data_IF_167715341736
#
_entry.id   IF_167715341736
#
_cell.length_a   1.000
_cell.length_b   1.000
_cell.length_c   1.000
_cell.angle_alpha   90.00
_cell.angle_beta   90.00
_cell.angle_gamma   90.00
#
_symmetry.space_group_name_H-M   'P 1'
#
loop_
_entity.id
_entity.type
_entity.pdbx_description
1 polymer ?
#
# COMPACT_ATOMS: atom_id res chain seq x y z
N UNK A 1 -3.72 8.45 -12.27
CA UNK A 1 -3.90 8.30 -13.92
C UNK A 1 -4.87 7.95 -14.61
N UNK A 2 -5.29 7.82 -16.29
CA UNK A 2 -6.68 7.70 -17.02
C UNK A 2 -6.09 6.72 -17.88
N UNK A 3 -7.00 5.83 -17.93
CA UNK A 3 -7.10 4.91 -19.66
C UNK A 3 -8.65 4.59 -19.72
N UNK A 4 -8.39 5.41 -21.15
CA UNK A 4 -9.60 5.08 -21.72
C UNK A 4 -10.67 6.41 -20.62
N UNK A 5 -11.77 5.63 -20.77
CA UNK A 5 -12.89 6.30 -19.57
C UNK A 5 -12.74 6.44 -18.00
N UNK A 6 -11.53 5.64 -17.72
CA UNK A 6 -11.19 4.81 -16.11
C UNK A 6 -10.61 5.86 -15.58
N UNK A 7 -10.45 6.39 -14.34
CA UNK A 7 -9.09 6.81 -13.91
C UNK A 7 -8.38 6.37 -12.19
N UNK A 8 -7.53 5.78 -12.32
CA UNK A 8 -6.93 5.00 -10.95
C UNK A 8 -6.54 6.02 -10.47
N UNK A 9 -6.72 5.78 -9.19
CA UNK A 9 -6.36 6.74 -8.10
C UNK A 9 -6.29 8.29 -8.30
N UNK A 10 -7.45 8.81 -9.07
CA UNK A 10 -7.19 10.07 -9.68
C UNK A 10 -8.36 10.50 -9.66
N UNK A 11 -9.12 11.93 -10.54
CA UNK A 11 -10.32 12.58 -10.59
C UNK A 11 -10.67 11.76 -12.22
N UNK A 12 -11.94 11.61 -12.24
CA UNK A 12 -12.37 11.26 -13.48
C UNK A 12 -13.68 10.95 -13.50
N UNK A 13 -14.67 10.17 -14.32
CA UNK A 13 -15.93 10.44 -14.18
C UNK A 13 -16.55 8.84 -13.33
N UNK A 14 -15.36 7.98 -13.70
CA UNK A 14 -15.36 6.71 -12.75
C UNK A 14 -13.85 6.14 -12.71
N UNK A 15 -14.16 6.10 -11.54
CA UNK A 15 -12.41 5.38 -10.64
C UNK A 15 -12.53 4.25 -10.07
N UNK A 16 -11.41 3.74 -10.22
CA UNK A 16 -11.03 2.87 -9.18
C UNK A 16 -9.89 3.50 -7.94
N UNK A 17 -10.33 3.13 -6.80
CA UNK A 17 -9.51 3.93 -5.37
C UNK A 17 -9.02 2.23 -4.90
N UNK A 18 -7.02 2.37 -4.93
CA UNK A 18 -6.21 1.00 -4.80
C UNK A 18 -6.47 0.75 -3.36
N UNK A 19 -6.23 1.85 -2.41
CA UNK A 19 -6.25 2.25 -0.68
C UNK A 19 -6.87 3.45 -0.08
N UNK A 20 -6.94 3.58 1.23
CA UNK A 20 -6.96 4.48 1.43
C UNK A 20 -5.64 5.65 2.48
N UNK A 21 -5.02 5.65 1.30
CA UNK A 21 -4.04 7.12 1.98
C UNK A 21 -4.51 8.04 0.72
N UNK A 22 -4.05 9.37 1.51
CA UNK A 22 -4.81 10.65 1.22
C UNK A 22 -4.49 11.02 -0.43
N UNK A 23 -3.11 10.47 -0.62
CA UNK A 23 -2.24 10.65 -1.68
C UNK A 23 -3.10 9.47 -3.07
N UNK A 24 -3.52 8.73 -2.62
CA UNK A 24 -4.46 7.62 -3.55
C UNK A 24 -5.72 8.26 -4.04
N UNK A 25 -6.42 9.29 -3.51
CA UNK A 25 -7.85 8.95 -3.06
C UNK A 25 -8.44 9.77 -4.41
N UNK A 26 -9.46 9.05 -5.25
CA UNK A 26 -9.99 9.11 -6.16
C UNK A 26 -11.14 10.24 -5.80
N UNK A 27 -11.53 10.81 -7.10
CA UNK A 27 -12.63 11.99 -7.18
C UNK A 27 -13.32 11.48 -8.39
N UNK A 28 -14.62 10.74 -8.71
CA UNK A 28 -15.39 10.54 -9.81
C UNK A 28 -16.83 10.28 -9.10
N UNK A 29 -17.92 10.60 -10.12
CA UNK A 29 -19.42 10.24 -9.88
C UNK A 29 -19.57 8.29 -9.50
N UNK A 30 -18.55 7.67 -9.34
CA UNK A 30 -18.82 6.28 -9.10
C UNK A 30 -17.35 5.87 -8.48
N UNK A 31 -16.77 5.42 -7.49
CA UNK A 31 -15.53 4.96 -7.32
C UNK A 31 -15.37 3.17 -6.81
N UNK A 32 -14.61 2.56 -7.46
CA UNK A 32 -14.83 1.62 -7.20
C UNK A 32 -13.97 1.19 -6.33
N UNK A 33 -13.82 0.24 -5.30
CA UNK A 33 -12.76 0.02 -4.11
C UNK A 33 -13.36 -1.33 -3.28
N UNK A 34 -12.39 -1.94 -2.37
CA UNK A 34 -12.95 -3.21 -1.54
C UNK A 34 -13.67 -2.73 -0.23
N UNK A 35 -14.36 -3.00 0.24
CA UNK A 35 -14.81 -2.66 1.32
C UNK A 35 -14.33 -2.34 2.30
N UNK A 36 -13.53 -2.49 2.69
CA UNK A 36 -12.29 -1.46 4.12
C UNK A 36 -11.72 -0.41 3.07
N UNK A 37 -11.82 0.05 2.19
CA UNK A 37 -10.75 1.23 1.37
C UNK A 37 -12.40 2.16 1.33
N UNK A 38 -13.53 1.44 1.08
CA UNK A 38 -14.73 2.39 1.19
C UNK A 38 -14.90 2.86 2.28
N UNK A 39 -14.58 2.51 3.80
CA UNK A 39 -15.04 2.22 5.15
C UNK A 39 -13.80 3.06 5.36
N UNK A 40 -12.94 3.33 5.15
CA UNK A 40 -11.85 4.69 5.35
C UNK A 40 -12.24 5.66 4.55
N UNK A 41 -12.43 5.63 3.79
CA UNK A 41 -12.80 6.67 2.71
C UNK A 41 -14.04 7.65 3.17
N UNK A 42 -14.91 6.83 3.70
CA UNK A 42 -16.62 7.55 4.45
C UNK A 42 -16.43 8.22 5.54
N UNK A 43 -15.11 8.07 6.25
CA UNK A 43 -14.67 8.94 7.10
C UNK A 43 -14.39 10.48 6.78
N UNK A 44 -13.88 10.57 6.01
CA UNK A 44 -12.82 12.04 4.90
C UNK A 44 -13.88 12.32 3.83
N UNK A 45 -15.16 11.67 2.96
CA UNK A 45 -15.51 12.04 1.61
C UNK A 45 -16.99 11.16 1.40
N UNK A 46 -17.75 12.24 1.34
CA UNK A 46 -19.75 10.70 1.20
C UNK A 46 -19.62 11.18 -0.15
N UNK A 47 -18.37 9.95 -1.03
CA UNK A 47 -18.66 9.83 -2.22
C UNK A 47 -19.40 8.90 -2.70
N UNK A 48 -19.79 8.16 -3.61
CA UNK A 48 -20.63 7.06 -3.97
C UNK A 48 -19.76 5.82 -4.70
N UNK A 49 -19.38 4.83 -3.05
CA UNK A 49 -18.76 3.81 -3.48
C UNK A 49 -19.04 2.48 -3.89
N UNK A 50 -18.77 1.98 -4.86
CA UNK A 50 -19.57 0.84 -5.52
C UNK A 50 -17.75 -0.57 -4.98
N UNK A 51 -18.71 -1.00 -3.98
CA UNK A 51 -17.73 -2.30 -3.29
C UNK A 51 -17.51 -3.35 -4.27
N UNK A 52 -15.94 -3.65 -4.59
CA UNK A 52 -15.61 -4.85 -5.16
C UNK A 52 -15.15 -6.24 -4.42
N UNK A 53 -15.23 -7.60 -4.02
CA UNK A 53 -14.48 -8.36 -4.11
C UNK A 53 -13.76 -8.60 -4.49
N UNK A 54 -12.32 -8.95 -3.73
CA UNK A 54 -10.86 -9.31 -3.82
C UNK A 54 -11.55 -10.35 -4.85
N UNK A 55 -10.28 -10.83 -5.97
CA UNK A 55 -10.91 -12.23 -7.00
C UNK A 55 -12.13 -12.42 -7.56
N UNK A 56 -13.09 -11.88 -7.44
CA UNK A 56 -14.13 -11.52 -8.66
C UNK A 56 -13.76 -11.07 -10.12
N UNK A 57 -14.28 -11.06 -10.79
CA UNK A 57 -14.79 -10.35 -12.13
C UNK A 57 -15.78 -9.28 -12.12
N UNK A 58 -15.29 -8.17 -12.71
CA UNK A 58 -16.65 -6.56 -12.32
C UNK A 58 -16.44 -6.15 -13.51
N UNK A 59 -17.08 -5.11 -13.83
CA UNK A 59 -16.74 -4.41 -15.31
C UNK A 59 -16.93 -3.00 -14.23
N UNK A 60 -16.19 -1.70 -14.71
CA UNK A 60 -15.98 -0.66 -14.75
C UNK A 60 -15.86 0.21 -15.76
N UNK A 61 -16.41 0.84 -16.18
CA UNK A 61 -16.60 1.66 -17.37
C UNK A 61 -16.88 0.51 -18.48
N UNK A 62 -16.75 0.92 -19.16
CA UNK A 62 -16.37 -0.53 -20.51
C UNK A 62 -15.43 -1.40 -20.44
N UNK A 63 -14.60 -1.47 -19.45
CA UNK A 63 -14.04 -2.79 -19.57
C UNK A 63 -13.67 -3.58 -18.11
N UNK A 64 -13.77 -4.79 -18.34
CA UNK A 64 -13.32 -5.88 -17.66
C UNK A 64 -12.41 -6.16 -16.34
N UNK A 65 -12.87 -6.17 -15.47
CA UNK A 65 -11.82 -6.05 -14.50
C UNK A 65 -11.91 -7.08 -13.17
N UNK A 66 -10.49 -7.20 -12.55
CA UNK A 66 -10.34 -8.33 -10.90
C UNK A 66 -9.43 -7.70 -10.34
N UNK A 67 -10.26 -7.47 -8.94
CA UNK A 67 -9.24 -6.72 -8.08
C UNK A 67 -8.24 -8.20 -7.12
N UNK A 68 -7.07 -7.78 -6.96
CA UNK A 68 -6.01 -8.44 -6.58
C UNK A 68 -5.73 -7.76 -5.39
N UNK A 69 -5.37 -8.65 -3.91
CA UNK A 69 -4.67 -7.88 -2.39
C UNK A 69 -3.45 -7.85 -2.94
N UNK A 70 -2.87 -6.15 -2.76
CA UNK A 70 -1.73 -6.01 -2.71
C UNK A 70 -0.68 -5.71 -1.54
N UNK A 71 -1.58 -6.08 -0.16
CA UNK A 71 -0.17 -6.17 1.03
C UNK A 71 -0.32 -5.08 1.83
N UNK A 72 -0.23 -4.13 0.51
CA UNK A 72 0.47 -2.62 1.81
C UNK A 72 -0.56 -2.03 2.77
N UNK A 73 -2.05 -1.89 2.78
CA UNK A 73 -2.95 -1.77 4.44
C UNK A 73 -4.05 -2.85 3.91
N UNK A 74 -4.84 -2.53 5.10
CA UNK A 74 -6.23 -3.22 5.14
C UNK A 74 -7.04 -3.06 4.06
N UNK A 75 -7.42 -3.64 3.22
CA UNK A 75 -8.41 -3.60 2.40
C UNK A 75 -7.62 -2.92 1.10
N UNK A 76 -6.48 -2.73 1.24
CA UNK A 76 -5.23 -2.20 -0.37
C UNK A 76 -4.93 -3.44 -1.27
N UNK A 77 -5.87 -2.68 -2.72
CA UNK A 77 -5.39 -3.79 -3.74
C UNK A 77 -5.00 -3.37 -5.33
N UNK A 78 -4.54 -3.96 -5.94
CA UNK A 78 -3.75 -3.48 -7.47
C UNK A 78 -5.53 -4.12 -8.35
N UNK A 79 -5.44 -3.56 -9.20
CA UNK A 79 -6.61 -4.18 -10.25
C UNK A 79 -5.71 -4.35 -11.89
N UNK A 80 -6.07 -5.59 -11.89
CA UNK A 80 -6.32 -6.70 -13.40
C UNK A 80 -7.15 -5.39 -14.30
N UNK A 81 -7.41 -5.00 -15.53
CA UNK A 81 -8.04 -4.59 -16.55
C UNK A 81 -7.47 -5.24 -17.80
N UNK A 82 -8.53 -5.97 -18.26
CA UNK A 82 -8.57 -6.58 -19.95
C UNK A 82 -9.58 -5.48 -20.54
N UNK A 83 -8.19 -5.05 -21.26
CA UNK A 83 -8.17 -4.08 -22.47
C UNK A 83 -8.33 -4.55 -24.26
N UNK A 84 -8.32 -3.97 -24.92
CA UNK A 84 -8.50 -4.49 -26.49
C UNK A 84 -7.08 -5.04 -26.72
N UNK A 85 -5.98 -4.19 -26.91
CA UNK A 85 -4.39 -4.76 -26.71
C UNK A 85 -3.92 -5.80 -25.98
N UNK A 86 -4.74 -5.72 -25.06
CA UNK A 86 -3.99 -6.80 -24.09
C UNK A 86 -4.37 -6.61 -22.51
N UNK A 87 -3.87 -6.98 -21.58
CA UNK A 87 -4.29 -6.72 -19.67
C UNK A 87 -3.24 -5.59 -19.14
N UNK A 88 -3.81 -4.81 -18.67
CA UNK A 88 -3.23 -3.90 -17.48
C UNK A 88 -3.28 -4.70 -16.33
N UNK A 89 -2.28 -4.63 -15.31
CA UNK A 89 -2.17 -4.54 -14.10
C UNK A 89 -1.63 -3.19 -13.26
N UNK A 90 -2.15 -2.62 -13.08
CA UNK A 90 -2.02 -1.15 -11.92
C UNK A 90 -2.20 -2.07 -10.33
N UNK A 91 -0.93 -1.92 -9.42
CA UNK A 91 -0.38 -2.15 -8.46
C UNK A 91 -0.83 -1.44 -7.23
N UNK A 92 -1.23 -0.07 -7.65
CA UNK A 92 -1.21 0.73 -5.91
C UNK A 92 -0.16 0.96 -5.79
N UNK A 93 -0.26 1.28 -3.94
CA UNK A 93 0.75 0.87 -2.99
C UNK A 93 0.78 -0.40 -2.98
N UNK A 94 2.04 -1.68 -3.04
CA UNK A 94 2.32 -2.97 -2.93
C UNK A 94 3.33 -3.20 -1.43
N UNK A 95 3.16 -4.44 -1.35
CA UNK A 95 3.94 -5.16 -0.27
C UNK A 95 4.01 -6.45 -0.49
N UNK A 96 5.12 -7.09 -1.08
CA UNK A 96 5.38 -8.37 -1.17
C UNK A 96 5.41 -9.48 0.04
N UNK A 97 5.97 -8.91 1.09
CA UNK A 97 6.48 -9.92 2.15
C UNK A 97 4.97 -9.49 3.23
N UNK A 98 4.65 -10.38 3.98
CA UNK A 98 3.47 -10.77 4.53
C UNK A 98 3.44 -9.80 5.61
N UNK A 99 2.72 -8.85 6.05
CA UNK A 99 2.32 -8.28 6.79
C UNK A 99 1.52 -8.64 7.94
N UNK A 100 1.62 -8.57 9.54
CA UNK A 100 0.51 -8.96 10.18
C UNK A 100 -0.99 -8.41 10.05
N UNK A 101 -1.00 -7.59 9.43
CA UNK A 101 -2.35 -6.43 9.57
C UNK A 101 -2.86 -6.14 8.05
N UNK A 102 -2.21 -6.80 7.41
CA UNK A 102 -2.55 -6.67 5.75
C UNK A 102 -2.77 -8.19 4.96
N UNK A 103 -3.35 -8.18 4.10
CA UNK A 103 -3.87 -9.54 3.39
C UNK A 103 -2.72 -10.17 2.45
N UNK A 104 -2.04 -11.29 1.90
CA UNK A 104 -0.72 -11.36 1.17
C UNK A 104 -0.81 -11.13 0.12
N UNK A 105 0.30 -10.43 -0.78
CA UNK A 105 -0.11 -9.47 -2.17
C UNK A 105 -0.47 -11.06 -2.82
N UNK A 106 -1.19 -10.83 -4.44
CA UNK A 106 -0.93 -11.45 -4.97
C UNK A 106 -0.81 -10.69 -5.90
N UNK A 107 0.14 -11.35 -7.00
CA UNK A 107 0.74 -10.95 -8.42
C UNK A 107 0.26 -11.25 -9.36
N UNK A 108 -0.88 -10.89 -10.52
CA UNK A 108 -1.17 -11.81 -11.53
C UNK A 108 0.02 -11.46 -12.93
N UNK A 109 -0.22 -12.39 -13.72
CA UNK A 109 0.68 -11.25 -15.20
C UNK A 109 0.15 -10.90 -15.60
N UNK A 110 -0.30 -10.22 -16.34
CA UNK A 110 0.06 -8.94 -17.41
C UNK A 110 0.75 -8.55 -18.57
N UNK A 111 0.12 -7.62 -19.35
CA UNK A 111 1.05 -7.52 -20.52
C UNK A 111 1.60 -5.83 -20.70
N UNK A 112 0.79 -4.92 -19.38
CA UNK A 112 1.09 -4.20 -19.11
C UNK A 112 0.87 -3.74 -17.71
N UNK A 113 2.22 -3.36 -17.17
CA UNK A 113 2.20 -2.59 -15.61
C UNK A 113 2.66 -1.40 -15.12
N UNK A 114 1.86 -1.45 -14.39
CA UNK A 114 1.71 0.29 -13.52
C UNK A 114 2.30 -0.10 -12.12
N UNK A 115 3.60 0.25 -11.83
CA UNK A 115 3.56 0.25 -10.55
C UNK A 115 3.98 1.05 -9.58
N UNK A 116 4.18 1.11 -8.65
CA UNK A 116 4.81 2.32 -7.59
C UNK A 116 6.46 1.89 -7.62
N UNK A 117 7.12 3.38 -7.45
CA UNK A 117 8.39 3.20 -6.96
C UNK A 117 8.69 4.46 -5.92
N UNK A 118 8.13 3.89 -4.68
CA UNK A 118 8.50 4.13 -3.27
C UNK A 118 9.88 4.86 -2.84
N UNK A 119 10.32 3.05 -3.10
CA UNK A 119 11.75 2.71 -2.92
C UNK A 119 12.54 2.12 -3.81
N UNK A 120 12.05 2.74 -5.10
CA UNK A 120 12.73 2.13 -6.77
C UNK A 120 14.29 2.57 -7.05
N UNK A 121 15.02 2.47 -6.18
CA UNK A 121 16.54 2.76 -6.09
C UNK A 121 16.93 1.73 -5.07
N UNK A 122 18.02 1.00 -5.47
CA UNK A 122 18.77 -0.04 -4.70
C UNK A 122 19.06 0.23 -3.03
N UNK A 123 19.63 1.16 -2.87
CA UNK A 123 19.76 1.77 -1.64
C UNK A 123 19.02 1.82 -0.70
N UNK A 124 17.20 1.13 -0.94
CA UNK A 124 16.17 1.00 -0.18
C UNK A 124 16.18 -0.65 -0.65
N UNK A 125 16.98 -1.32 0.26
CA UNK A 125 16.67 -2.74 0.39
C UNK A 125 16.30 -3.00 2.24
N UNK A 126 15.76 -3.64 2.33
CA UNK A 126 15.13 -3.23 4.02
C UNK A 126 15.22 -4.78 4.34
N UNK A 127 15.05 -4.97 6.04
CA UNK A 127 15.54 -6.19 6.82
C UNK A 127 14.11 -6.79 6.44
N UNK A 128 13.86 -8.38 6.65
CA UNK A 128 12.67 -8.70 6.78
C UNK A 128 11.83 -8.25 8.04
N UNK A 129 10.48 -8.29 7.79
CA UNK A 129 9.15 -7.65 9.04
C UNK A 129 9.62 -8.31 10.45
N UNK A 130 10.21 -9.65 10.15
CA UNK A 130 10.47 -10.46 11.20
C UNK A 130 11.67 -10.11 12.06
N UNK A 131 12.94 -9.84 10.94
CA UNK A 131 13.99 -8.81 11.40
C UNK A 131 13.86 -7.80 11.77
N UNK A 132 13.14 -6.56 11.90
CA UNK A 132 12.55 -5.39 11.94
C UNK A 132 11.91 -5.54 13.25
N UNK A 133 11.05 -6.50 13.52
CA UNK A 133 9.90 -7.36 15.01
C UNK A 133 11.22 -7.51 16.09
N UNK A 134 12.18 -8.00 15.89
CA UNK A 134 12.75 -8.59 16.90
C UNK A 134 13.91 -6.76 17.07
N UNK A 135 13.89 -6.06 16.32
CA UNK A 135 14.32 -4.60 16.75
C UNK A 135 13.64 -4.06 17.59
N UNK A 136 12.49 -4.22 17.11
CA UNK A 136 11.04 -3.59 17.98
C UNK A 136 11.02 -3.57 19.12
N UNK A 137 11.25 -5.43 19.42
CA UNK A 137 11.04 -5.96 20.82
C UNK A 137 12.21 -5.57 21.72
N UNK A 138 13.46 -5.41 21.29
CA UNK A 138 14.58 -5.31 21.95
C UNK A 138 14.60 -3.95 22.11
N UNK A 139 13.65 -3.07 21.64
CA UNK A 139 14.29 -1.89 22.16
C UNK A 139 13.25 -1.80 23.35
N UNK A 140 11.75 -1.92 23.44
CA UNK A 140 11.32 -2.25 24.37
C UNK A 140 11.61 -2.64 25.23
N UNK A 141 12.22 -3.89 25.35
CA UNK A 141 12.96 -4.98 26.52
C UNK A 141 13.77 -3.85 27.40
N UNK A 142 14.79 -3.28 26.31
CA UNK A 142 15.78 -2.39 26.91
C UNK A 142 15.92 -1.19 27.13
N UNK A 143 14.39 -0.27 26.91
CA UNK A 143 13.82 0.53 27.38
C UNK A 143 12.96 0.60 29.06
N UNK A 144 12.60 -0.92 29.24
CA UNK A 144 11.94 -1.20 30.22
C UNK A 144 12.93 -1.50 31.50
N UNK A 145 13.52 -2.52 31.17
CA UNK A 145 14.68 -2.77 32.26
C UNK A 145 15.53 -0.97 32.42
N UNK A 146 15.53 -0.22 31.73
CA UNK A 146 16.14 0.74 31.93
C UNK A 146 14.82 2.00 33.11
N UNK A 147 13.71 1.40 33.08
CA UNK A 147 12.34 1.81 33.65
C UNK A 147 12.09 3.35 32.77
N UNK A 148 12.64 3.33 31.52
CA UNK A 148 11.94 3.88 30.47
C UNK A 148 10.98 3.93 30.24
N UNK A 149 10.24 4.78 29.46
CA UNK A 149 8.80 4.53 28.03
C UNK A 149 9.15 4.44 26.77
N UNK A 150 9.39 2.85 26.20
CA UNK A 150 9.68 3.08 24.75
C UNK A 150 8.64 4.20 24.10
N UNK A 151 8.68 4.78 23.10
CA UNK A 151 7.64 5.34 21.77
C UNK A 151 7.92 5.40 20.66
N UNK A 152 7.12 5.02 19.91
CA UNK A 152 7.48 4.90 18.67
C UNK A 152 6.61 5.55 18.02
N UNK A 153 7.10 5.84 16.94
CA UNK A 153 6.17 7.08 16.20
C UNK A 153 6.20 6.62 14.67
N UNK A 154 4.70 6.30 14.33
CA UNK A 154 4.62 5.48 13.03
C UNK A 154 2.84 5.80 12.25
N UNK A 155 2.92 6.13 10.84
CA UNK A 155 1.60 6.46 10.01
C UNK A 155 0.42 5.74 11.37
N UNK A 156 -0.26 6.51 11.65
CA UNK A 156 -1.85 6.05 11.60
C UNK A 156 -2.66 5.12 11.10
N UNK A 157 -2.36 5.16 9.77
CA UNK A 157 -3.13 4.50 8.69
C UNK A 157 -1.83 3.40 8.42
N UNK A 158 -2.29 1.96 8.90
CA UNK A 158 -1.79 1.02 7.87
C UNK A 158 -0.76 0.81 8.97
N UNK A 159 0.54 1.58 9.15
CA UNK A 159 1.93 1.25 10.08
C UNK A 159 1.78 1.61 11.35
N UNK A 160 1.41 2.04 11.86
CA UNK A 160 0.69 2.11 13.57
C UNK A 160 -0.03 0.96 13.89
N UNK A 161 -1.01 0.15 13.44
CA UNK A 161 -1.66 -0.57 13.45
C UNK A 161 -0.40 -2.15 13.29
N UNK A 162 0.55 -2.02 12.44
CA UNK A 162 1.26 -3.19 12.17
C UNK A 162 2.37 -3.45 13.54
N UNK A 163 2.74 -2.01 14.11
CA UNK A 163 3.49 -2.37 15.27
C UNK A 163 2.87 -2.49 16.48
N UNK A 164 1.22 -2.47 16.66
CA UNK A 164 0.55 -2.76 17.63
C UNK A 164 0.59 -4.00 17.53
N UNK A 165 0.24 -4.84 16.10
CA UNK A 165 -0.30 -5.84 16.00
C UNK A 165 1.26 -6.97 16.48
N UNK A 166 2.51 -6.69 16.01
CA UNK A 166 3.78 -7.02 16.66
C UNK A 166 3.84 -6.59 17.92
N UNK A 167 3.93 -5.84 19.00
CA UNK A 167 3.64 -5.28 20.13
C UNK A 167 2.67 -6.13 20.82
N UNK A 168 2.09 -6.95 20.48
CA UNK A 168 0.59 -7.34 21.52
C UNK A 168 0.66 -9.10 20.82
N UNK A 169 1.62 -9.66 19.64
CA UNK A 169 2.18 -10.69 19.53
C UNK A 169 3.10 -11.45 20.82
N UNK A 170 3.65 -10.62 21.33
CA UNK A 170 4.94 -10.16 22.38
C UNK A 170 4.25 -9.95 23.88
N UNK A 171 2.47 -9.93 24.26
CA UNK A 171 2.14 -9.70 25.17
C UNK A 171 1.71 -8.08 25.36
N UNK A 172 2.57 -7.10 25.05
CA UNK A 172 2.37 -6.02 24.74
C UNK A 172 1.43 -5.13 24.10
N UNK A 173 0.39 -4.83 24.95
CA UNK A 173 -0.72 -3.48 24.69
C UNK A 173 -0.22 -2.37 24.81
N UNK A 174 -0.35 -1.52 23.75
CA UNK A 174 0.78 -0.30 23.63
C UNK A 174 -0.18 0.74 23.93
N UNK A 175 -0.35 1.90 24.50
CA UNK A 175 -1.14 2.95 24.49
C UNK A 175 -0.91 3.73 23.44
N UNK A 176 -1.74 4.38 22.66
CA UNK A 176 -2.12 5.41 21.26
C UNK A 176 -2.41 6.33 21.64
N UNK A 177 -1.86 7.43 20.83
CA UNK A 177 -3.31 8.66 20.23
C UNK A 177 -4.43 8.04 19.90
N UNK A 178 -5.12 9.07 19.89
CA UNK A 178 -7.02 9.25 19.46
C UNK A 178 -6.82 9.12 17.90
N UNK A 179 -5.84 9.23 16.70
CA UNK A 179 -5.81 9.07 15.50
C UNK A 179 -5.41 7.49 15.54
N UNK A 180 -4.53 6.85 15.97
CA UNK A 180 -4.40 6.07 15.89
C UNK A 180 -5.31 4.66 16.21
N UNK A 181 -5.97 5.14 17.37
CA UNK A 181 -7.32 4.40 18.04
C UNK A 181 -8.43 4.59 17.33
N UNK A 182 -8.55 5.50 16.52
CA UNK A 182 -9.82 5.71 15.82
C UNK A 182 -9.55 4.67 14.25
N UNK A 183 -8.42 4.59 13.64
CA UNK A 183 -8.01 3.47 12.67
C UNK A 183 -8.22 2.15 12.90
N UNK A 184 -7.62 1.76 14.25
CA UNK A 184 -7.41 0.81 14.95
C UNK A 184 -8.74 0.13 15.39
N UNK A 185 -9.41 0.51 15.09
CA UNK A 185 -11.47 0.19 15.58
C UNK A 185 -11.54 -0.25 14.16
N UNK A 186 -11.42 0.68 13.10
CA UNK A 186 -11.69 -0.31 12.08
C UNK A 186 -10.86 -1.15 11.33
N UNK A 187 -10.32 -1.59 11.79
CA UNK A 187 -9.17 -2.74 11.76
C UNK A 187 -9.85 -3.20 12.61
N UNK A 188 -10.12 -3.39 13.82
CA UNK A 188 -11.15 -4.35 14.65
C UNK A 188 -12.20 -4.90 13.86
N UNK A 189 -12.88 -3.59 13.24
CA UNK A 189 -14.13 -4.09 13.03
C UNK A 189 -14.24 -5.17 11.40
N UNK A 190 -13.34 -5.45 10.62
CA UNK A 190 -12.41 -6.03 9.62
C UNK A 190 -11.87 -7.37 10.39
N UNK A 191 -11.87 -7.91 11.75
CA UNK A 191 -11.65 -8.85 11.92
C UNK A 191 -9.82 -9.23 12.17
N UNK A 192 -9.01 -8.15 12.54
CA UNK A 192 -8.27 -7.59 13.11
C UNK A 192 -7.93 -7.02 14.39
N UNK A 193 -7.10 -8.32 15.17
CA UNK A 193 -7.76 -8.17 16.79
C UNK A 193 -6.10 -7.01 16.99
N UNK A 194 -6.85 -6.07 17.33
CA UNK A 194 -5.54 -5.04 18.32
C UNK A 194 -5.87 -4.58 19.86
N UNK A 195 -5.57 -5.38 20.18
CA UNK A 195 -5.26 -4.94 22.03
C UNK A 195 -4.39 -3.45 22.41
N UNK A 196 -5.04 -2.77 23.20
CA UNK A 196 -4.80 -1.26 22.95
C UNK A 196 -5.02 -1.14 24.57
N UNK A 197 -3.79 -0.71 25.44
CA UNK A 197 -4.21 -0.29 27.13
C UNK A 197 -3.57 1.39 27.34
N UNK A 198 -4.88 2.18 27.76
CA UNK A 198 -4.38 3.68 28.03
C UNK A 198 -3.63 3.80 29.13
N UNK A 199 -3.35 2.82 30.22
CA UNK A 199 -2.50 2.50 31.42
C UNK A 199 -1.05 2.22 30.67
N UNK A 200 -1.08 1.45 29.79
CA UNK A 200 0.44 0.66 28.79
C UNK A 200 1.43 1.48 29.28
N UNK A 201 2.99 1.20 29.76
CA UNK A 201 4.00 2.29 29.61
C UNK A 201 4.84 1.80 28.57
N UNK A 202 4.12 1.56 27.32
CA UNK A 202 4.97 1.35 25.75
C UNK A 202 4.04 2.26 24.96
N UNK A 203 4.53 3.02 24.26
CA UNK A 203 3.41 4.02 23.51
C UNK A 203 3.66 4.16 22.06
N UNK A 204 2.48 3.77 21.09
CA UNK A 204 2.84 4.08 19.33
C UNK A 204 1.80 5.46 19.34
N UNK A 205 2.48 6.43 18.75
CA UNK A 205 2.33 7.63 18.53
C UNK A 205 2.42 7.87 17.25
N UNK A 206 1.29 8.95 16.53
CA UNK A 206 2.13 9.39 14.88
C UNK A 206 2.59 10.72 15.00
N UNK A 207 3.03 11.29 16.41
CA UNK A 207 3.77 12.62 16.08
C UNK A 207 5.05 12.24 16.40
N UNK A 208 5.41 11.62 17.97
CA UNK A 208 7.10 11.23 18.71
C UNK A 208 7.43 10.64 18.52
N UNK A 209 8.61 10.14 19.05
CA UNK A 209 9.08 8.82 19.58
C UNK A 209 10.07 8.58 18.12
N UNK A 210 10.80 7.03 18.11
CA UNK A 210 11.99 6.73 17.61
C UNK A 210 10.78 6.47 16.25
N UNK A 211 11.08 6.62 14.77
CA UNK A 211 10.65 6.72 13.31
C UNK A 211 10.57 5.27 13.44
N UNK A 212 9.46 4.86 13.54
CA UNK A 212 9.20 3.47 12.28
C UNK A 212 8.38 3.69 10.99
N UNK A 213 9.65 3.76 9.82
CA UNK A 213 9.29 3.82 8.76
C UNK A 213 10.29 3.14 7.85
N UNK A 214 9.90 2.97 6.29
CA UNK A 214 10.95 2.82 5.48
C UNK A 214 12.02 4.11 5.55
N UNK A 215 11.88 5.13 5.68
CA UNK A 215 12.73 6.41 6.15
C UNK A 215 12.76 6.62 7.37
N UNK A 216 12.67 5.80 7.93
CA UNK A 216 13.04 5.66 9.77
C UNK A 216 14.14 5.52 10.17
N UNK A 217 14.31 5.48 11.61
CA UNK A 217 15.46 4.72 11.98
C UNK A 217 15.05 3.34 12.29
N UNK A 218 13.96 2.74 12.54
CA UNK A 218 13.43 1.21 12.56
C UNK A 218 12.46 1.51 10.71
N UNK A 219 13.66 0.11 10.10
CA UNK A 219 13.37 0.02 8.91
C UNK A 219 11.78 -0.60 8.69
N UNK A 220 10.76 -0.91 9.19
CA UNK A 220 9.43 -1.04 8.86
C UNK A 220 8.80 -0.65 7.71
N UNK A 221 8.62 -0.91 6.75
CA UNK A 221 7.73 -0.21 5.27
C UNK A 221 6.59 -1.56 4.97
N UNK A 222 5.48 -0.46 4.56
CA UNK A 222 4.49 -0.98 3.97
C UNK A 222 4.25 -0.99 2.48
N UNK A 223 5.30 -0.48 2.33
CA UNK A 223 5.82 -1.03 0.72
C UNK A 223 6.96 -1.61 0.40
N UNK A 224 6.80 -2.50 -1.15
CA UNK A 224 7.96 -3.18 -1.38
C UNK A 224 9.03 -2.26 -1.62
N UNK A 225 10.02 -3.18 -0.84
CA UNK A 225 11.50 -2.81 -1.12
C UNK A 225 12.18 -2.33 -2.25
N UNK A 226 13.23 -2.29 -3.07
CA UNK A 226 13.93 -2.30 -4.06
C UNK A 226 13.47 -3.53 -4.96
N UNK A 227 14.33 -4.73 -3.75
CA UNK A 227 14.26 -5.91 -4.26
C UNK A 227 12.62 -6.51 -4.10
N UNK A 228 11.58 -6.06 -3.33
CA UNK A 228 10.58 -6.75 -4.17
C UNK A 228 9.84 -5.92 -5.14
N UNK A 229 10.55 -4.93 -5.45
CA UNK A 229 9.47 -3.98 -6.57
C UNK A 229 10.39 -4.93 -7.90
N UNK A 230 11.68 -5.50 -7.92
CA UNK A 230 12.24 -5.77 -9.15
C UNK A 230 10.89 -7.05 -8.68
N UNK A 231 11.36 -7.91 -7.96
CA UNK A 231 10.22 -9.49 -7.74
C UNK A 231 8.67 -9.70 -8.38
N UNK A 232 8.59 -8.51 -8.31
CA UNK A 232 6.79 -7.88 -8.49
C UNK A 232 6.86 -7.88 -10.52
N UNK A 233 7.60 -6.92 -11.22
CA UNK A 233 8.22 -7.06 -12.28
C UNK A 233 8.24 -8.38 -13.06
N UNK A 234 9.39 -9.31 -12.20
CA UNK A 234 9.73 -10.75 -12.54
C UNK A 234 8.46 -11.02 -12.62
N UNK A 235 7.60 -11.32 -11.58
CA UNK A 235 5.96 -12.07 -11.47
C UNK A 235 5.22 -11.47 -12.66
N UNK A 236 4.71 -10.53 -12.84
CA UNK A 236 4.25 -9.79 -13.74
C UNK A 236 4.55 -9.90 -15.13
N UNK A 237 5.77 -10.35 -15.45
CA UNK A 237 6.57 -10.68 -16.61
C UNK A 237 5.61 -10.07 -17.87
N UNK A 238 6.01 -8.31 -17.77
CA UNK A 238 5.03 -7.26 -18.88
C UNK A 238 5.95 -7.25 -19.96
N UNK A 239 5.45 -6.95 -21.08
CA UNK A 239 6.11 -6.02 -22.10
C UNK A 239 6.00 -4.83 -21.90
N UNK A 240 5.59 -4.11 -21.39
CA UNK A 240 6.37 -2.67 -20.84
C UNK A 240 5.38 -2.35 -19.57
N UNK A 241 7.01 -1.81 -18.76
CA UNK A 241 6.28 -1.39 -17.74
C UNK A 241 6.49 0.37 -16.97
N UNK A 242 5.53 0.93 -16.68
CA UNK A 242 5.11 2.09 -16.20
C UNK A 242 5.40 2.52 -14.75
N UNK A 243 6.28 2.98 -14.59
CA UNK A 243 6.90 3.60 -13.13
C UNK A 243 5.84 4.71 -12.76
N UNK A 244 5.65 5.00 -11.22
CA UNK A 244 5.08 5.78 -10.95
C UNK A 244 5.46 6.21 -9.27
N UNK A 245 5.18 7.39 -8.61
CA UNK A 245 5.55 7.86 -6.99
C UNK A 245 6.88 7.36 -6.76
N UNK A 246 7.29 8.25 -5.57
CA UNK A 246 8.96 8.35 -5.68
C UNK A 246 9.78 8.56 -6.03
N UNK A 247 10.64 7.45 -6.59
CA UNK A 247 11.74 7.22 -7.71
C UNK A 247 11.47 6.59 -8.71
N UNK A 248 10.48 6.92 -9.06
CA UNK A 248 10.30 6.17 -11.15
C UNK A 248 11.04 6.66 -11.62
N UNK A 249 11.45 7.91 -12.18
CA UNK A 249 12.64 7.47 -13.16
C UNK A 249 13.92 7.16 -13.08
N UNK A 250 14.44 6.86 -11.49
CA UNK A 250 15.36 6.27 -11.77
C UNK A 250 15.54 4.84 -11.64
N UNK A 251 13.60 4.32 -11.34
CA UNK A 251 13.67 2.71 -11.33
C UNK A 251 13.12 2.59 -12.78
N UNK A 252 13.14 3.31 -13.68
CA UNK A 252 12.41 2.82 -15.07
C UNK A 252 13.81 3.22 -15.22
N UNK A 253 14.87 3.69 -15.42
CA UNK A 253 15.95 3.72 -15.73
C UNK A 253 16.96 2.30 -15.26
N UNK A 254 16.43 2.17 -14.43
CA UNK A 254 17.43 0.51 -13.74
C UNK A 254 16.99 -0.84 -14.40
N UNK A 255 15.59 -0.56 -14.81
CA UNK A 255 14.71 -1.69 -15.06
C UNK A 255 14.95 -2.13 -16.73
N UNK A 256 14.93 -0.61 -17.36
CA UNK A 256 15.80 -0.87 -19.39
C UNK A 256 17.60 -1.25 -18.80
N UNK A 257 18.08 -1.10 -17.83
CA UNK A 257 19.70 -1.64 -17.94
C UNK A 257 19.07 -3.16 -17.46
N UNK A 258 17.98 -3.76 -16.86
CA UNK A 258 17.67 -4.82 -17.00
C UNK A 258 17.00 -5.80 -17.82
N UNK A 259 16.80 -5.09 -18.71
CA UNK A 259 16.36 -5.38 -20.32
C UNK A 259 14.74 -5.24 -20.59
N UNK A 260 14.17 -4.30 -19.55
CA UNK A 260 12.59 -4.20 -19.60
C UNK A 260 12.46 -3.23 -20.06
N UNK A 261 11.19 -3.39 -20.88
CA UNK A 261 10.90 -1.76 -21.75
C UNK A 261 10.16 -1.12 -20.33
N UNK A 262 10.87 0.14 -20.15
CA UNK A 262 9.89 1.18 -19.12
C UNK A 262 10.33 2.48 -19.17
N UNK A 263 9.23 2.94 -18.62
CA UNK A 263 8.61 4.38 -18.70
C UNK A 263 8.25 5.12 -17.40
N UNK A 264 8.67 6.20 -17.16
CA UNK A 264 8.01 6.86 -15.41
C UNK A 264 6.85 7.86 -16.24
N UNK A 265 5.88 7.80 -15.41
CA UNK A 265 4.57 8.38 -15.67
C UNK A 265 4.14 8.57 -14.45
N UNK A 266 3.61 10.43 -14.66
CA UNK A 266 3.17 11.24 -13.92
C UNK A 266 1.38 10.66 -13.28
N UNK A 267 1.16 11.48 -12.15
CA UNK A 267 -0.29 10.97 -11.40
C UNK A 267 -1.30 11.97 -12.49
N UNK A 268 -2.06 11.40 -12.61
CA UNK A 268 -3.09 11.74 -13.60
C UNK A 268 -2.53 12.32 -15.19
N UNK A 269 -1.69 11.61 -15.76
CA UNK A 269 -1.11 11.01 -17.16
C UNK A 269 -2.19 10.34 -17.57
N UNK A 270 -2.68 10.84 -19.43
CA UNK A 270 -3.72 9.56 -19.86
C UNK A 270 -2.49 8.88 -20.93
N UNK A 271 -2.94 7.61 -20.92
CA UNK A 271 -2.13 6.33 -20.91
C UNK A 271 -1.76 6.97 -22.47
N UNK A 272 -3.20 6.87 -23.33
CA UNK A 272 -3.80 6.80 -24.67
C UNK A 272 -3.33 8.35 -25.15
N UNK A 273 -3.50 9.04 -24.63
CA UNK A 273 -2.75 10.59 -25.03
C UNK A 273 -1.46 10.98 -25.13
N UNK A 274 -0.34 9.57 -24.20
CA UNK A 274 0.87 9.39 -24.69
C UNK A 274 1.47 9.13 -25.24
N UNK A 275 0.70 7.97 -25.61
CA UNK A 275 1.13 7.11 -27.00
C UNK A 275 1.95 5.96 -26.64
N UNK A 276 1.24 5.89 -25.40
CA UNK A 276 2.44 5.29 -24.77
C UNK A 276 1.53 3.72 -24.53
N UNK A 277 0.38 3.63 -24.28
CA UNK A 277 -0.99 2.67 -24.70
C UNK A 277 -1.74 3.02 -26.26
N UNK A 278 -1.52 1.95 -27.00
CA UNK A 278 -2.46 2.50 -27.98
C UNK A 278 -3.52 1.57 -27.63
N UNK A 279 -4.82 1.78 -27.68
CA UNK A 279 -6.10 1.75 -26.68
C UNK A 279 -6.92 2.15 -27.37
#
# INVERSE_FOLDING_TARGET
MLIGSIALDWKGNVAFQSHAHTDHFASAKIIFSTKETAYFSHLRNSKFYKIVKLGKRFYIGDYKAKLYPSGHILGASGIKIWLDEGTLYYTGDIKLEKLRTAKKAKVPRADFLIIEATFGVPMYSFPSPKHVEKIIIGEVEKSLDRGETPVFMANPYGKAQEVISILNAHGYAPKVDNAIKKVSRIYSKFGVKLKIDEESNVIVSSSRGIKVSGFGSIKLSNHADFWELVEIVERVNPETVFTIFGYSRAFAKLLRGLGYEAFPIKKGEDLRKSGLLSI
#
